data_IF_673395393362
#
_entry.id   IF_673395393362
#
_cell.length_a   1.000
_cell.length_b   1.000
_cell.length_c   1.000
_cell.angle_alpha   90.00
_cell.angle_beta   90.00
_cell.angle_gamma   90.00
#
_symmetry.space_group_name_H-M   'P 1'
#
loop_
_entity.id
_entity.type
_entity.pdbx_description
1 polymer ?
#
# COMPACT_ATOMS: atom_id res chain seq x y z
N UNK A 1 -10.82 -2.55 -68.41
CA UNK A 1 -11.05 -1.69 -68.26
C UNK A 1 -11.15 -0.43 -67.53
N UNK A 2 -10.08 0.67 -66.96
CA UNK A 2 -10.79 2.08 -67.07
C UNK A 2 -10.46 2.43 -65.04
N UNK A 3 -9.63 2.17 -64.30
CA UNK A 3 -9.34 3.83 -63.49
C UNK A 3 -10.42 4.62 -63.15
N UNK A 4 -10.70 4.80 -62.31
CA UNK A 4 -10.48 6.52 -61.59
C UNK A 4 -10.25 6.24 -59.97
N UNK A 5 -9.56 6.61 -59.21
CA UNK A 5 -8.89 7.53 -58.85
C UNK A 5 -9.77 8.86 -58.02
N UNK A 6 -9.82 8.73 -56.75
CA UNK A 6 -9.32 10.10 -56.26
C UNK A 6 -9.05 9.67 -54.76
N UNK A 7 -7.98 10.61 -54.43
CA UNK A 7 -7.01 11.30 -53.49
C UNK A 7 -7.20 11.80 -51.99
N UNK A 8 -6.48 11.64 -50.88
CA UNK A 8 -6.50 12.36 -49.55
C UNK A 8 -5.49 12.56 -48.99
N UNK A 9 -4.74 13.16 -48.62
CA UNK A 9 -3.42 13.64 -48.16
C UNK A 9 -2.90 13.16 -47.15
N UNK A 10 -1.58 12.29 -46.80
CA UNK A 10 -0.10 12.67 -45.69
C UNK A 10 -1.25 12.86 -44.28
N UNK A 11 -0.67 12.49 -43.35
CA UNK A 11 0.80 12.83 -42.22
C UNK A 11 1.50 11.47 -41.53
N UNK A 12 2.49 11.60 -41.71
CA UNK A 12 3.14 10.56 -41.23
C UNK A 12 3.35 10.40 -39.16
N UNK A 13 3.30 9.53 -38.82
CA UNK A 13 3.69 8.81 -37.18
C UNK A 13 5.11 8.55 -37.63
N UNK A 14 6.06 9.13 -36.81
CA UNK A 14 7.42 8.75 -37.20
C UNK A 14 7.92 7.41 -35.74
N UNK A 15 8.51 6.25 -36.23
CA UNK A 15 9.50 5.45 -35.45
C UNK A 15 10.51 6.53 -34.38
N UNK A 16 10.28 5.53 -33.20
CA UNK A 16 11.61 5.00 -32.29
C UNK A 16 13.01 5.93 -32.54
N UNK A 17 13.63 6.46 -31.74
CA UNK A 17 14.91 6.55 -31.11
C UNK A 17 14.94 6.71 -29.68
N UNK A 18 15.92 5.83 -28.83
CA UNK A 18 16.93 5.18 -28.85
C UNK A 18 18.26 5.93 -28.78
N UNK A 19 19.06 5.79 -27.87
CA UNK A 19 20.11 6.26 -27.29
C UNK A 19 20.79 7.84 -26.86
N UNK A 20 21.25 7.55 -25.74
CA UNK A 20 22.42 8.24 -26.07
C UNK A 20 22.97 9.71 -24.67
N UNK A 21 23.26 9.13 -23.70
CA UNK A 21 23.83 9.79 -22.67
C UNK A 21 25.24 10.54 -23.18
N UNK A 22 25.74 11.39 -23.65
CA UNK A 22 26.59 12.04 -24.43
C UNK A 22 27.32 12.73 -22.88
N UNK A 23 28.27 12.72 -21.85
CA UNK A 23 28.93 13.65 -20.92
C UNK A 23 29.58 14.54 -21.76
N UNK A 24 29.58 15.82 -21.81
CA UNK A 24 30.26 16.95 -21.61
C UNK A 24 30.50 17.25 -20.77
N UNK A 25 32.19 16.75 -20.75
CA UNK A 25 33.31 17.62 -19.59
C UNK A 25 33.50 19.47 -20.03
N UNK A 26 33.74 19.68 -19.27
CA UNK A 26 34.60 20.78 -18.85
C UNK A 26 35.90 21.23 -19.47
N UNK A 27 36.08 21.64 -20.86
CA UNK A 27 37.42 22.56 -20.81
C UNK A 27 37.07 23.55 -22.33
N UNK A 28 37.63 24.46 -22.20
CA UNK A 28 39.10 25.21 -22.61
C UNK A 28 38.75 26.43 -22.84
N UNK A 29 39.77 27.32 -22.61
CA UNK A 29 39.91 28.88 -23.31
C UNK A 29 41.05 28.69 -24.56
N UNK A 30 40.77 29.50 -25.44
CA UNK A 30 40.87 30.40 -25.91
C UNK A 30 41.89 30.82 -27.60
N UNK A 31 41.36 31.95 -28.27
CA UNK A 31 41.62 32.29 -29.28
C UNK A 31 41.14 33.30 -30.47
N UNK A 32 41.32 34.79 -29.98
CA UNK A 32 41.98 35.42 -31.23
C UNK A 32 40.61 36.50 -31.63
N UNK A 33 40.40 37.48 -31.30
CA UNK A 33 40.41 38.52 -32.06
C UNK A 33 40.04 39.62 -32.82
N UNK A 34 39.24 40.86 -32.09
CA UNK A 34 38.92 41.53 -32.97
C UNK A 34 37.67 42.52 -32.80
N UNK A 35 37.48 43.23 -31.98
CA UNK A 35 36.69 45.07 -31.56
C UNK A 35 35.31 45.06 -31.85
N UNK A 36 34.80 45.06 -31.05
CA UNK A 36 33.49 45.63 -30.61
C UNK A 36 32.96 45.30 -29.27
N UNK A 37 33.36 46.14 -28.48
CA UNK A 37 32.54 45.81 -27.18
C UNK A 37 30.77 46.65 -27.32
N UNK A 38 29.91 45.48 -27.30
CA UNK A 38 29.04 45.37 -27.01
C UNK A 38 28.52 44.88 -25.61
N UNK A 39 28.55 45.41 -24.53
CA UNK A 39 28.30 44.95 -23.09
C UNK A 39 27.20 44.33 -22.54
N UNK A 40 26.71 43.68 -23.06
CA UNK A 40 25.50 43.38 -23.30
C UNK A 40 24.88 42.31 -22.02
N UNK A 41 25.26 42.12 -21.36
CA UNK A 41 25.57 41.54 -20.15
C UNK A 41 24.42 42.58 -18.86
N UNK A 42 24.74 43.42 -18.55
CA UNK A 42 24.47 44.78 -17.68
C UNK A 42 23.28 44.46 -17.16
N UNK A 43 22.06 44.55 -18.60
CA UNK A 43 20.69 44.60 -17.74
C UNK A 43 19.69 43.49 -18.28
N UNK A 44 20.14 42.41 -17.81
CA UNK A 44 19.49 40.87 -18.11
C UNK A 44 19.30 40.49 -16.85
N UNK A 45 17.66 40.65 -17.08
CA UNK A 45 16.85 39.74 -16.36
C UNK A 45 16.51 38.04 -16.56
N UNK A 46 16.58 37.39 -15.45
CA UNK A 46 16.45 36.60 -15.55
C UNK A 46 15.13 35.84 -14.61
N UNK A 47 14.60 34.69 -15.03
CA UNK A 47 13.40 34.60 -14.29
C UNK A 47 14.04 33.74 -12.93
N UNK A 48 12.82 34.36 -11.78
CA UNK A 48 12.71 33.46 -10.70
C UNK A 48 11.97 32.07 -10.43
N UNK A 49 13.11 31.17 -9.42
CA UNK A 49 12.03 30.56 -9.23
C UNK A 49 12.32 30.34 -7.42
N UNK A 50 10.84 30.40 -6.85
CA UNK A 50 11.07 30.39 -5.39
C UNK A 50 10.27 29.07 -4.94
N UNK A 51 10.49 28.13 -3.71
CA UNK A 51 9.86 27.14 -3.31
C UNK A 51 9.49 27.31 -1.63
N UNK A 52 8.16 27.84 -1.56
CA UNK A 52 8.06 27.62 -0.04
C UNK A 52 7.44 26.33 0.67
N UNK A 53 8.35 26.09 1.50
CA UNK A 53 7.97 24.68 2.71
C UNK A 53 6.44 24.89 3.66
N UNK A 54 5.95 26.25 3.47
CA UNK A 54 4.85 26.79 4.22
C UNK A 54 3.30 27.17 3.33
N UNK A 55 2.04 27.01 3.70
CA UNK A 55 1.08 27.59 3.44
C UNK A 55 0.70 29.22 3.84
N UNK A 56 1.88 29.56 4.89
CA UNK A 56 1.67 30.37 5.38
C UNK A 56 2.15 32.22 4.82
N UNK A 57 1.85 33.16 5.14
CA UNK A 57 2.61 34.35 4.52
C UNK A 57 4.27 34.23 4.21
N UNK A 58 4.41 34.53 3.17
CA UNK A 58 6.37 34.63 3.52
C UNK A 58 6.56 35.74 3.12
N UNK A 59 7.54 36.05 3.23
CA UNK A 59 8.15 37.49 2.81
C UNK A 59 9.85 37.13 2.20
N UNK A 60 10.01 37.73 1.27
CA UNK A 60 11.02 37.67 0.04
C UNK A 60 12.05 39.14 0.37
N UNK A 61 12.75 39.26 1.37
CA UNK A 61 13.42 40.18 1.12
C UNK A 61 14.66 40.98 0.16
N UNK A 62 15.04 41.85 0.02
CA UNK A 62 15.37 42.46 -1.23
C UNK A 62 16.67 41.97 -1.79
N UNK A 63 17.98 41.11 -0.75
CA UNK A 63 18.88 40.37 -0.68
C UNK A 63 18.70 38.83 -1.85
N UNK A 64 17.20 38.47 -1.68
CA UNK A 64 16.88 37.35 -2.54
C UNK A 64 15.41 37.77 -3.36
N UNK A 65 15.33 38.72 -3.22
CA UNK A 65 14.19 39.30 -4.40
C UNK A 65 13.96 39.22 -5.60
N UNK A 66 13.23 39.76 -6.56
CA UNK A 66 13.01 39.06 -8.21
C UNK A 66 14.32 39.45 -8.74
N UNK A 67 15.14 40.88 -8.25
CA UNK A 67 16.30 41.65 -8.55
C UNK A 67 17.71 40.88 -8.34
N UNK A 68 17.76 39.81 -7.21
CA UNK A 68 18.71 38.92 -6.69
C UNK A 68 19.89 38.47 -7.91
N UNK A 69 19.67 37.64 -8.88
CA UNK A 69 19.72 37.33 -9.64
C UNK A 69 20.08 38.07 -11.19
N UNK A 70 19.57 38.94 -11.22
CA UNK A 70 19.82 40.21 -12.32
C UNK A 70 20.66 41.04 -12.66
N UNK A 71 20.90 41.55 -14.05
CA UNK A 71 22.06 42.25 -14.05
C UNK A 71 22.17 43.61 -12.84
N UNK A 72 23.00 43.63 -12.43
CA UNK A 72 23.17 44.78 -11.25
C UNK A 72 23.13 46.45 -11.60
N UNK A 73 22.69 46.72 -13.21
CA UNK A 73 22.27 48.22 -13.43
C UNK A 73 20.80 47.98 -12.80
N UNK A 74 20.10 46.87 -12.86
CA UNK A 74 18.48 46.91 -12.43
C UNK A 74 18.19 47.12 -10.77
N UNK A 75 17.33 48.51 -10.56
CA UNK A 75 17.56 48.71 -9.57
C UNK A 75 15.35 49.06 -9.18
N UNK A 76 14.83 48.92 -9.79
CA UNK A 76 13.77 48.61 -9.19
C UNK A 76 12.79 47.86 -10.14
N UNK A 77 11.74 47.62 -9.52
CA UNK A 77 10.93 46.77 -10.60
C UNK A 77 9.29 47.03 -9.92
N UNK A 78 8.22 46.83 -11.33
CA UNK A 78 7.06 46.94 -11.21
C UNK A 78 6.55 45.90 -11.51
N UNK A 79 4.88 45.48 -10.67
CA UNK A 79 4.57 44.64 -11.29
C UNK A 79 3.40 44.61 -12.76
N UNK A 80 3.90 43.55 -13.38
CA UNK A 80 2.71 43.17 -14.74
C UNK A 80 1.66 42.58 -14.98
N UNK A 81 1.85 41.07 -14.36
CA UNK A 81 1.06 40.43 -14.44
C UNK A 81 0.61 39.97 -12.79
N UNK A 82 -0.26 39.77 -11.67
CA UNK A 82 -0.84 39.39 -10.63
C UNK A 82 -0.70 37.75 -10.52
N UNK A 83 -0.71 37.01 -9.47
CA UNK A 83 -0.68 35.52 -9.29
C UNK A 83 -2.31 35.78 -9.63
N UNK A 84 -2.34 34.14 -9.63
CA UNK A 84 -3.73 33.95 -10.43
C UNK A 84 -4.73 33.31 -9.32
N UNK A 85 -4.33 32.72 -8.09
CA UNK A 85 -5.07 31.54 -7.27
C UNK A 85 -4.45 32.45 -5.77
N UNK A 86 -3.47 33.16 -5.83
CA UNK A 86 -3.06 33.18 -4.14
C UNK A 86 -4.13 34.15 -3.57
N UNK A 87 -3.85 34.05 -2.40
CA UNK A 87 -4.64 35.16 -1.10
C UNK A 87 -4.43 36.31 -1.01
N UNK A 88 -3.16 36.96 -1.44
CA UNK A 88 -2.16 37.73 -1.86
C UNK A 88 -0.68 37.76 -2.27
N UNK A 89 -0.26 38.64 -3.47
CA UNK A 89 0.71 39.19 -3.51
C UNK A 89 1.28 40.84 -3.25
N UNK A 90 2.39 41.29 -2.70
CA UNK A 90 2.91 42.51 -2.75
C UNK A 90 4.24 42.38 -3.09
N UNK A 91 4.32 43.18 -4.31
CA UNK A 91 6.14 43.55 -4.59
C UNK A 91 6.19 45.12 -4.89
N UNK A 92 6.97 44.88 -3.98
CA UNK A 92 7.67 46.13 -3.49
C UNK A 92 9.05 46.50 -4.94
N UNK A 93 8.90 47.88 -4.94
CA UNK A 93 9.36 48.48 -6.15
C UNK A 93 11.53 47.74 -6.15
N UNK A 94 11.58 47.55 -4.56
CA UNK A 94 13.30 47.48 -4.40
C UNK A 94 13.44 45.64 -5.01
N UNK A 95 12.29 45.32 -5.51
CA UNK A 95 12.41 44.09 -5.18
C UNK A 95 11.76 42.81 -4.68
N UNK A 96 11.82 42.97 -3.41
CA UNK A 96 10.95 42.25 -1.99
C UNK A 96 9.81 42.24 -2.18
N UNK A 97 8.92 40.93 -1.95
CA UNK A 97 7.98 40.70 -1.88
C UNK A 97 7.37 40.03 -0.55
N UNK A 98 6.12 40.07 -0.39
CA UNK A 98 5.33 39.20 0.17
C UNK A 98 4.26 38.42 -0.39
N UNK A 99 4.42 37.52 -0.25
CA UNK A 99 3.14 36.75 -1.17
C UNK A 99 2.49 35.35 0.21
N UNK A 100 1.37 35.56 0.25
CA UNK A 100 0.40 34.17 1.13
C UNK A 100 -0.28 33.32 -0.18
N UNK A 101 -0.09 31.81 -0.05
CA UNK A 101 -0.99 30.85 -0.95
C UNK A 101 -2.01 31.23 -0.77
N UNK A 102 -3.29 30.81 -1.73
CA UNK A 102 -4.50 30.11 -1.80
C UNK A 102 -4.19 28.83 -1.03
N UNK A 103 -5.46 28.25 -0.63
CA UNK A 103 -5.79 26.64 -0.27
C UNK A 103 -5.68 26.01 -1.33
N UNK A 104 -4.75 24.70 -1.40
CA UNK A 104 -4.57 23.76 -2.31
C UNK A 104 -3.47 24.11 -3.06
N UNK A 105 -2.98 25.34 -3.36
CA UNK A 105 -2.23 25.46 -4.83
C UNK A 105 -0.93 24.59 -4.33
N UNK A 106 -0.36 24.46 -5.56
CA UNK A 106 0.91 23.55 -5.64
C UNK A 106 1.95 24.27 -6.59
N UNK A 107 1.29 25.38 -7.22
CA UNK A 107 2.24 26.46 -8.48
C UNK A 107 1.78 27.47 -8.40
N UNK A 108 2.08 28.83 -8.71
CA UNK A 108 1.60 29.94 -9.03
C UNK A 108 2.79 30.56 -10.05
N UNK A 109 2.21 31.41 -10.92
CA UNK A 109 3.58 32.60 -10.98
C UNK A 109 3.08 34.32 -11.39
N UNK A 110 3.26 34.92 -11.18
CA UNK A 110 3.47 36.78 -11.54
C UNK A 110 4.59 36.93 -12.64
N UNK A 111 4.48 37.97 -13.03
CA UNK A 111 6.18 38.72 -13.94
C UNK A 111 5.71 40.35 -13.79
N UNK A 112 6.65 40.60 -13.51
CA UNK A 112 7.84 42.15 -13.28
C UNK A 112 8.22 42.69 -14.38
N UNK A 113 8.38 43.84 -14.39
CA UNK A 113 9.40 44.57 -15.60
C UNK A 113 10.44 45.34 -14.18
N UNK A 114 11.64 44.74 -14.61
CA UNK A 114 12.67 45.71 -13.73
C UNK A 114 13.16 46.57 -14.92
N UNK A 115 13.53 48.10 -14.25
CA UNK A 115 14.05 48.95 -14.50
C UNK A 115 15.65 49.30 -14.08
N UNK A 116 16.20 50.33 -15.15
CA UNK A 116 17.54 50.41 -14.45
C UNK A 116 17.43 52.05 -14.26
N UNK A 117 18.28 52.69 -14.00
CA UNK A 117 18.87 54.48 -13.76
C UNK A 117 18.32 54.85 -14.93
N UNK A 118 19.11 54.39 -15.82
CA UNK A 118 19.06 54.73 -16.91
C UNK A 118 17.86 54.63 -18.00
N UNK A 119 16.25 54.05 -17.41
CA UNK A 119 15.21 54.20 -17.67
C UNK A 119 15.10 52.67 -18.39
N UNK A 120 16.11 52.28 -19.19
CA UNK A 120 15.94 50.68 -19.69
C UNK A 120 15.25 50.12 -18.97
N UNK A 121 14.32 48.91 -19.85
CA UNK A 121 13.34 48.17 -19.01
C UNK A 121 13.35 46.81 -19.89
N UNK A 122 13.31 45.85 -18.60
CA UNK A 122 12.97 44.43 -19.17
C UNK A 122 12.36 43.43 -18.43
N UNK A 123 11.30 42.58 -18.94
CA UNK A 123 10.22 41.63 -18.93
C UNK A 123 11.10 40.60 -17.66
N UNK A 124 10.62 40.07 -16.42
CA UNK A 124 10.61 39.07 -15.86
C UNK A 124 9.53 37.89 -15.39
N UNK A 125 10.16 36.87 -15.18
CA UNK A 125 8.85 36.07 -14.80
C UNK A 125 9.31 35.22 -13.60
N UNK A 126 8.22 35.07 -12.48
CA UNK A 126 9.03 34.76 -11.36
C UNK A 126 7.81 33.70 -11.04
N UNK A 127 8.40 32.26 -11.02
CA UNK A 127 7.34 30.82 -10.90
C UNK A 127 7.63 30.73 -9.27
N UNK A 128 6.26 30.15 -8.50
CA UNK A 128 6.41 29.75 -7.24
C UNK A 128 5.88 28.01 -7.37
N UNK A 129 6.56 27.59 -6.31
CA UNK A 129 5.82 26.30 -6.24
C UNK A 129 6.02 26.77 -4.50
N UNK A 130 4.97 25.36 -4.15
CA UNK A 130 4.51 25.45 -2.91
C UNK A 130 3.41 24.31 -2.39
N UNK A 131 3.54 23.17 -3.04
CA UNK A 131 3.22 22.29 -2.57
C UNK A 131 4.50 21.51 -3.03
N UNK A 132 5.43 21.22 -1.24
CA UNK A 132 6.48 20.76 -1.13
C UNK A 132 6.10 19.05 -0.44
N UNK A 133 4.76 18.90 -1.04
CA UNK A 133 3.81 17.53 -0.21
C UNK A 133 5.17 16.30 -0.92
N UNK A 134 5.83 16.04 -0.26
CA UNK A 134 6.79 14.88 -1.18
C UNK A 134 5.96 13.57 -0.22
N UNK A 135 4.95 13.46 -0.34
CA UNK A 135 3.86 12.43 0.27
C UNK A 135 4.06 11.29 -0.90
N UNK A 136 4.83 10.93 -1.26
CA UNK A 136 5.41 9.57 -2.01
C UNK A 136 5.22 8.62 -1.44
N UNK A 137 4.35 7.53 -2.26
CA UNK A 137 5.10 5.78 -2.18
C UNK A 137 5.86 5.26 -3.13
N UNK A 138 6.69 4.64 -2.88
CA UNK A 138 7.85 4.16 -3.86
C UNK A 138 7.40 2.86 -3.70
N UNK A 139 6.68 1.87 -4.48
CA UNK A 139 6.61 0.52 -4.67
C UNK A 139 8.15 0.20 -4.80
N UNK A 140 8.31 -1.24 -3.96
CA UNK A 140 9.68 -1.98 -3.70
C UNK A 140 9.03 -3.29 -4.43
N UNK A 141 10.13 -4.26 -5.38
CA UNK A 141 10.57 -5.17 -5.23
C UNK A 141 11.45 -5.68 -4.23
N UNK A 142 11.33 -6.03 -3.18
CA UNK A 142 12.54 -6.12 -2.41
C UNK A 142 13.34 -7.84 -2.27
N UNK A 143 12.57 -8.48 -3.70
CA UNK A 143 13.05 -9.60 -3.73
C UNK A 143 14.50 -10.37 -4.39
N UNK A 144 15.10 -8.56 -4.80
CA UNK A 144 16.38 -8.70 -4.86
C UNK A 144 17.36 -7.36 -4.64
N UNK A 145 16.64 -6.32 -3.91
CA UNK A 145 17.39 -4.90 -3.42
C UNK A 145 17.54 -5.07 -2.22
N UNK A 146 18.82 -4.75 -1.92
CA UNK A 146 19.42 -4.89 -0.27
C UNK A 146 19.16 -3.12 0.03
N UNK A 147 19.33 -2.36 -0.98
CA UNK A 147 19.16 -0.70 -1.03
C UNK A 147 17.99 -0.27 -2.16
N UNK A 148 17.71 0.87 -1.75
CA UNK A 148 16.99 1.79 -3.10
C UNK A 148 17.22 3.25 -2.57
N UNK A 149 17.44 3.78 -3.86
CA UNK A 149 17.61 5.24 -3.82
C UNK A 149 15.75 5.88 -3.92
N UNK A 150 15.86 6.79 -2.52
CA UNK A 150 14.27 7.60 -2.28
C UNK A 150 14.61 8.88 -2.52
N UNK A 151 13.73 9.18 -3.39
CA UNK A 151 13.39 10.76 -3.34
C UNK A 151 12.39 11.26 -2.95
N UNK A 152 12.30 12.22 -2.16
CA UNK A 152 11.38 13.54 -1.69
C UNK A 152 11.23 14.79 -2.15
N UNK A 153 12.01 14.82 -3.37
CA UNK A 153 11.81 16.31 -3.81
C UNK A 153 11.03 16.09 -5.11
N UNK A 154 9.79 17.09 -6.03
CA UNK A 154 9.59 16.66 -6.99
C UNK A 154 10.48 16.67 -8.24
N UNK A 155 10.37 15.58 -9.53
CA UNK A 155 11.23 15.55 -10.30
C UNK A 155 11.60 16.48 -10.87
N UNK A 156 11.12 17.96 -11.41
CA UNK A 156 11.00 19.19 -11.81
C UNK A 156 11.73 20.09 -11.05
N UNK A 157 12.21 19.71 -9.81
CA UNK A 157 12.86 20.73 -9.20
C UNK A 157 14.18 20.55 -8.68
N UNK A 158 15.35 20.29 -10.29
CA UNK A 158 16.52 19.90 -9.76
C UNK A 158 17.68 21.19 -9.65
N UNK A 159 17.09 22.16 -9.65
CA UNK A 159 17.64 23.65 -9.52
C UNK A 159 16.82 24.76 -8.56
N UNK A 160 15.83 24.59 -7.62
CA UNK A 160 15.31 24.95 -6.87
C UNK A 160 16.14 25.26 -5.67
N UNK A 161 17.42 26.20 -5.76
CA UNK A 161 18.20 26.83 -4.31
C UNK A 161 17.64 27.18 -3.65
N UNK A 162 17.59 26.86 -2.33
CA UNK A 162 17.12 27.15 -0.98
C UNK A 162 16.30 26.31 -0.40
N UNK A 163 16.05 24.93 -0.37
CA UNK A 163 15.10 24.12 0.17
C UNK A 163 16.45 22.95 0.87
N UNK A 164 16.22 22.87 2.17
CA UNK A 164 16.73 21.52 3.00
C UNK A 164 15.87 20.53 3.60
N UNK A 165 16.18 19.67 3.52
CA UNK A 165 15.53 18.49 3.76
C UNK A 165 16.30 17.57 5.05
N UNK A 166 15.52 17.40 6.00
CA UNK A 166 16.09 16.35 7.25
C UNK A 166 14.94 15.11 7.92
N UNK A 167 15.69 14.23 8.09
CA UNK A 167 14.55 13.08 8.99
C UNK A 167 14.49 13.29 9.81
N UNK A 168 12.93 13.08 10.23
CA UNK A 168 12.09 13.73 11.64
C UNK A 168 12.21 11.77 12.19
N UNK A 169 11.52 11.01 11.42
CA UNK A 169 11.78 9.65 12.03
C UNK A 169 12.11 8.34 11.07
N UNK A 170 12.99 7.67 12.06
CA UNK A 170 13.35 6.53 10.81
C UNK A 170 12.03 5.45 10.55
N UNK A 171 12.39 4.47 9.46
CA UNK A 171 11.59 3.99 9.22
C UNK A 171 11.66 2.30 10.32
N UNK A 172 10.40 1.73 9.97
CA UNK A 172 10.62 0.36 11.58
C UNK A 172 10.98 -0.40 10.94
N UNK A 173 11.21 -1.16 9.59
CA UNK A 173 11.51 -2.10 9.20
C UNK A 173 13.08 -2.16 8.30
N UNK A 174 13.56 -1.04 8.21
CA UNK A 174 14.90 -0.59 7.65
C UNK A 174 15.64 0.69 8.64
N UNK A 175 16.60 1.18 7.85
CA UNK A 175 17.23 2.97 7.51
C UNK A 175 17.26 3.46 7.20
N UNK A 176 17.01 4.89 6.89
CA UNK A 176 17.66 5.80 5.88
C UNK A 176 18.92 6.45 6.03
N UNK A 177 19.73 6.09 5.08
CA UNK A 177 21.27 6.17 5.03
C UNK A 177 21.70 7.47 4.16
N UNK A 178 22.55 8.20 4.04
CA UNK A 178 23.42 8.95 3.12
C UNK A 178 22.25 10.03 2.82
N UNK A 179 21.71 10.75 3.44
CA UNK A 179 20.42 11.90 2.63
C UNK A 179 21.53 13.39 2.59
N UNK A 180 21.59 13.19 1.00
CA UNK A 180 21.50 14.74 0.42
C UNK A 180 20.34 15.60 0.97
N UNK A 181 20.87 16.58 1.74
CA UNK A 181 20.10 17.66 2.59
C UNK A 181 19.43 18.54 1.50
N UNK A 182 20.50 18.77 0.11
CA UNK A 182 20.19 19.86 -0.81
C UNK A 182 19.10 19.08 -1.65
N UNK A 183 19.23 18.06 -2.24
CA UNK A 183 18.45 17.37 -3.25
C UNK A 183 17.37 16.71 -2.88
N UNK A 184 17.19 16.52 -1.53
CA UNK A 184 16.11 15.64 -0.83
C UNK A 184 16.08 14.45 -1.40
N UNK A 185 16.87 13.15 -1.42
CA UNK A 185 17.49 12.03 -1.88
C UNK A 185 18.22 11.22 -0.78
N UNK A 186 17.55 10.45 -0.42
CA UNK A 186 18.25 9.37 0.59
C UNK A 186 18.35 7.68 0.32
N UNK A 187 19.19 7.07 0.42
CA UNK A 187 19.50 5.33 0.46
C UNK A 187 18.42 5.03 1.33
N UNK A 188 17.26 3.74 1.21
CA UNK A 188 16.72 2.89 2.32
C UNK A 188 17.66 2.10 2.52
N UNK A 189 17.95 1.42 3.32
CA UNK A 189 18.50 0.18 3.52
C UNK A 189 17.35 -0.86 4.26
N UNK A 190 17.24 -2.06 3.47
CA UNK A 190 15.98 -3.09 4.30
C UNK A 190 16.63 -3.59 5.32
N UNK A 191 15.72 -4.15 6.64
CA UNK A 191 16.68 -5.27 7.36
C UNK A 191 16.07 -6.43 6.64
N UNK A 192 16.90 -6.67 6.24
CA UNK A 192 16.52 -8.37 5.63
C UNK A 192 15.26 -8.62 5.24
N UNK A 193 14.74 -9.54 5.69
CA UNK A 193 13.23 -10.12 4.39
C UNK A 193 12.58 -9.23 4.80
N UNK A 194 12.19 -7.99 4.95
CA UNK A 194 11.16 -6.89 5.60
C UNK A 194 9.95 -6.94 4.25
N UNK A 195 9.03 -7.30 5.46
CA UNK A 195 7.42 -6.94 4.12
C UNK A 195 6.51 -6.35 3.95
N UNK A 196 5.61 -5.50 3.41
CA UNK A 196 4.18 -4.48 3.77
C UNK A 196 4.97 -3.45 3.77
N UNK A 197 4.39 -2.65 4.41
CA UNK A 197 4.49 -1.47 4.00
C UNK A 197 5.69 -1.04 5.35
N UNK A 198 6.98 0.54 5.07
CA UNK A 198 7.33 0.76 6.42
C UNK A 198 7.18 2.58 5.84
N UNK A 199 7.27 3.23 6.89
CA UNK A 199 7.20 5.01 6.75
C UNK A 199 8.18 5.56 7.71
N UNK A 200 8.05 6.53 7.29
CA UNK A 200 8.58 7.44 7.75
C UNK A 200 8.51 9.15 7.53
N UNK A 201 8.93 9.66 8.51
CA UNK A 201 8.31 11.60 8.59
C UNK A 201 9.70 11.92 7.72
N UNK A 202 9.80 13.32 7.12
CA UNK A 202 10.54 14.11 6.45
C UNK A 202 10.21 15.59 6.88
N UNK A 203 11.08 15.99 6.90
CA UNK A 203 11.16 17.46 6.81
C UNK A 203 11.63 18.34 5.91
N UNK A 204 11.20 19.51 5.13
CA UNK A 204 11.59 19.95 4.28
C UNK A 204 11.58 21.44 4.96
N UNK A 205 12.89 22.27 4.98
CA UNK A 205 12.70 23.92 4.89
C UNK A 205 13.48 24.75 3.35
N UNK A 206 12.17 25.65 3.73
CA UNK A 206 13.25 26.68 2.86
C UNK A 206 14.04 27.49 3.73
N UNK A 207 14.64 28.54 2.69
CA UNK A 207 15.64 29.64 2.83
C UNK A 207 15.27 30.64 3.57
N UNK A 208 13.79 30.72 3.63
CA UNK A 208 13.41 32.19 4.36
C UNK A 208 12.40 31.81 5.94
N UNK A 209 12.52 30.10 6.36
CA UNK A 209 12.01 29.70 7.51
C UNK A 209 10.86 29.17 7.54
N UNK A 210 10.10 28.67 6.15
CA UNK A 210 9.26 27.82 5.83
C UNK A 210 9.68 26.58 6.72
N UNK A 211 8.21 25.64 7.04
CA UNK A 211 8.78 24.55 7.32
C UNK A 211 7.70 23.40 7.12
N UNK A 212 7.18 22.07 6.77
CA UNK A 212 6.72 21.64 5.83
C UNK A 212 7.31 20.32 6.28
N UNK A 213 6.17 19.44 6.62
CA UNK A 213 6.83 17.69 7.31
C UNK A 213 6.00 16.58 6.61
N UNK A 214 5.99 15.66 6.22
CA UNK A 214 5.34 14.81 5.92
C UNK A 214 5.72 13.25 5.46
N UNK A 215 4.92 12.28 5.06
CA UNK A 215 5.28 11.07 5.77
C UNK A 215 5.34 10.32 4.19
N UNK A 216 6.37 9.29 3.99
CA UNK A 216 6.86 8.96 3.27
C UNK A 216 6.45 7.28 3.49
N UNK A 217 5.96 6.42 2.69
CA UNK A 217 5.58 5.38 2.58
C UNK A 217 6.11 4.50 1.41
N UNK A 218 6.98 3.28 2.06
CA UNK A 218 7.37 2.16 1.44
C UNK A 218 6.76 0.92 1.29
N UNK A 219 6.56 0.43 0.53
CA UNK A 219 5.84 -0.81 0.07
C UNK A 219 7.02 -2.16 -0.33
N UNK A 220 7.28 -2.51 0.65
CA UNK A 220 8.04 -3.43 0.42
C UNK A 220 7.69 -5.08 -0.24
N UNK A 221 8.54 -5.99 0.21
CA UNK A 221 7.66 -7.19 -0.06
C UNK A 221 6.39 -7.54 0.01
N UNK A 222 6.08 -8.13 -0.68
CA UNK A 222 4.41 -8.69 -0.60
C UNK A 222 4.11 -9.02 0.53
N UNK A 223 3.27 -9.02 1.35
CA UNK A 223 3.07 -9.57 2.63
C UNK A 223 2.15 -10.95 2.36
N UNK A 224 3.01 -12.25 3.10
CA UNK A 224 2.40 -13.20 2.95
C UNK A 224 0.89 -13.76 4.03
N UNK A 225 0.18 -13.96 3.65
CA UNK A 225 -0.90 -14.24 3.82
C UNK A 225 -1.48 -15.92 4.24
N UNK A 226 -1.57 -16.41 5.39
CA UNK A 226 -1.96 -17.62 5.19
C UNK A 226 -3.21 -17.57 5.69
N UNK A 227 -4.34 -18.17 4.76
CA UNK A 227 -5.53 -18.37 5.21
C UNK A 227 -5.74 -19.90 5.51
N UNK A 228 -6.02 -19.85 7.15
CA UNK A 228 -6.11 -21.25 8.30
C UNK A 228 -7.40 -21.45 8.00
N UNK A 229 -7.54 -22.78 8.71
CA UNK A 229 -9.31 -22.89 8.71
C UNK A 229 -9.13 -24.72 7.98
N UNK A 230 -10.83 -24.59 8.15
CA UNK A 230 -11.50 -25.83 8.07
C UNK A 230 -11.69 -25.66 6.66
N UNK A 231 -13.03 -26.80 5.99
CA UNK A 231 -13.68 -26.77 4.85
C UNK A 231 -14.47 -25.36 3.99
N UNK A 232 -14.50 -24.56 5.06
CA UNK A 232 -14.90 -23.15 5.23
C UNK A 232 -13.56 -22.79 3.99
N UNK A 233 -12.21 -22.66 4.79
CA UNK A 233 -10.95 -22.21 4.06
C UNK A 233 -10.46 -22.85 2.83
N UNK A 234 -10.84 -23.91 2.75
CA UNK A 234 -10.87 -25.02 1.53
C UNK A 234 -11.24 -24.15 0.51
N UNK A 235 -12.73 -23.54 0.89
CA UNK A 235 -13.86 -23.31 -0.27
C UNK A 235 -14.99 -24.32 -0.71
N UNK A 236 -15.14 -25.39 0.27
CA UNK A 236 -16.25 -26.50 -0.09
C UNK A 236 -17.95 -25.36 0.51
N UNK A 237 -18.33 -25.86 -0.66
CA UNK A 237 -19.71 -25.18 -1.19
C UNK A 237 -20.78 -25.98 -0.76
N UNK A 238 -20.68 -27.48 -0.67
CA UNK A 238 -21.58 -28.46 -0.22
C UNK A 238 -21.15 -29.64 0.36
N UNK A 239 -21.23 -30.85 1.37
CA UNK A 239 -20.79 -31.64 1.38
C UNK A 239 -21.46 -32.99 1.22
N UNK A 240 -22.40 -33.19 -0.28
CA UNK A 240 -22.68 -34.28 -0.52
C UNK A 240 -22.23 -35.78 -1.19
N UNK A 241 -21.67 -36.66 -0.46
CA UNK A 241 -20.77 -37.64 -0.88
C UNK A 241 -21.97 -38.46 -1.40
N UNK A 242 -21.61 -39.42 -2.36
CA UNK A 242 -20.90 -40.30 -3.26
C UNK A 242 -21.48 -40.54 -4.50
N UNK A 243 -20.16 -40.47 -5.64
CA UNK A 243 -20.91 -41.10 -6.94
C UNK A 243 -20.48 -42.86 -6.75
N UNK A 244 -21.59 -43.37 -7.52
CA UNK A 244 -21.00 -44.53 -8.47
C UNK A 244 -21.10 -44.02 -9.86
N UNK A 245 -21.81 -43.96 -10.17
CA UNK A 245 -21.72 -43.48 -12.35
C UNK A 245 -22.52 -41.95 -12.85
N UNK A 246 -22.39 -40.78 -12.30
CA UNK A 246 -22.81 -39.44 -12.40
C UNK A 246 -23.96 -39.33 -12.53
N UNK A 247 -24.02 -38.21 -11.41
CA UNK A 247 -24.57 -36.86 -11.63
C UNK A 247 -25.53 -36.08 -9.98
N UNK A 248 -24.46 -35.61 -9.01
CA UNK A 248 -24.85 -33.94 -8.96
C UNK A 248 -23.64 -33.93 -7.87
N UNK A 249 -22.69 -33.00 -7.90
CA UNK A 249 -21.99 -32.70 -6.99
C UNK A 249 -22.14 -31.40 -6.39
N UNK A 250 -22.10 -30.95 -5.47
CA UNK A 250 -22.39 -29.98 -5.33
C UNK A 250 -21.24 -29.34 -3.75
N UNK A 251 -20.25 -30.29 -3.68
CA UNK A 251 -18.54 -29.47 -3.78
C UNK A 251 -18.15 -29.73 -4.80
N UNK A 252 -17.34 -28.22 -5.13
CA UNK A 252 -17.38 -27.77 -6.32
C UNK A 252 -15.57 -28.94 -6.99
N UNK A 253 -15.03 -29.55 -7.72
CA UNK A 253 -13.78 -29.74 -8.28
C UNK A 253 -13.13 -29.22 -7.98
N UNK A 254 -11.94 -30.15 -7.25
CA UNK A 254 -10.86 -29.29 -6.09
C UNK A 254 -10.40 -28.08 -6.91
N UNK A 255 -9.57 -28.31 -8.42
CA UNK A 255 -9.05 -27.24 -9.06
C UNK A 255 -10.60 -25.82 -9.07
N UNK A 256 -11.43 -25.95 -8.35
CA UNK A 256 -12.78 -24.71 -8.51
C UNK A 256 -12.86 -24.25 -7.23
N UNK A 257 -12.11 -25.35 -5.98
CA UNK A 257 -13.19 -24.65 -4.65
C UNK A 257 -11.80 -23.41 -4.21
N UNK A 258 -12.64 -22.53 -4.92
CA UNK A 258 -11.83 -20.94 -4.27
C UNK A 258 -12.37 -20.53 -2.91
N UNK A 259 -13.50 -20.75 -2.58
CA UNK A 259 -14.37 -20.49 -1.23
C UNK A 259 -14.39 -18.82 -1.30
N UNK A 260 -13.75 -17.95 0.48
CA UNK A 260 -13.33 -17.24 0.14
C UNK A 260 -12.43 -16.30 -0.11
N UNK A 261 -11.85 -16.75 -0.49
CA UNK A 261 -10.01 -16.20 -1.11
C UNK A 261 -10.15 -15.67 -2.63
N UNK A 262 -10.91 -16.10 -3.42
CA UNK A 262 -11.25 -15.44 -4.78
C UNK A 262 -11.79 -14.20 -4.65
N UNK A 263 -12.92 -13.90 -3.76
CA UNK A 263 -13.09 -12.77 -3.88
C UNK A 263 -12.72 -11.76 -2.91
N UNK A 264 -11.75 -12.30 -1.73
CA UNK A 264 -10.91 -11.69 -0.99
C UNK A 264 -9.67 -10.92 -1.96
N UNK A 265 -9.09 -11.58 -2.72
CA UNK A 265 -7.66 -11.84 -3.45
C UNK A 265 -8.47 -10.28 -5.03
N UNK A 266 -9.38 -10.56 -4.94
CA UNK A 266 -9.66 -9.28 -5.48
C UNK A 266 -10.28 -8.33 -5.23
N UNK A 267 -10.84 -8.42 -4.01
CA UNK A 267 -10.90 -7.32 -3.11
C UNK A 267 -9.88 -6.09 -2.52
N UNK A 268 -8.67 -7.26 -2.34
CA UNK A 268 -6.98 -6.82 -2.13
C UNK A 268 -6.36 -6.30 -2.85
N UNK A 269 -6.61 -6.56 -4.29
CA UNK A 269 -6.18 -6.16 -5.25
C UNK A 269 -6.17 -4.86 -5.73
N UNK A 270 -7.78 -4.80 -5.80
CA UNK A 270 -8.66 -3.71 -6.31
C UNK A 270 -8.20 -2.05 -5.75
N UNK A 271 -7.78 -3.19 -4.15
CA UNK A 271 -7.65 -1.89 -2.81
C UNK A 271 -6.01 -1.03 -3.28
N UNK A 272 -5.51 -2.01 -4.20
CA UNK A 272 -3.84 -1.64 -4.11
C UNK A 272 -2.46 -2.32 -3.00
N UNK A 273 -3.45 -3.38 -2.16
CA UNK A 273 -2.27 -4.06 -1.49
C UNK A 273 -1.74 -5.43 -2.14
N UNK A 274 -0.32 -5.36 -1.45
CA UNK A 274 0.39 -6.14 -2.35
C UNK A 274 0.57 -7.37 -1.35
N UNK A 275 0.03 -8.61 -1.79
CA UNK A 275 -0.02 -9.56 -0.71
C UNK A 275 0.42 -10.98 -1.57
N UNK A 276 0.60 -12.01 -1.16
CA UNK A 276 1.07 -13.32 -1.30
C UNK A 276 0.15 -14.55 -0.63
N UNK A 277 -0.84 -15.12 -1.20
CA UNK A 277 -1.00 -16.38 -0.04
C UNK A 277 -0.27 -17.14 0.01
N UNK A 278 -0.40 -18.07 1.37
CA UNK A 278 0.48 -19.17 1.37
C UNK A 278 0.10 -20.17 2.18
N UNK A 279 0.55 -21.52 2.02
CA UNK A 279 0.09 -23.14 2.41
C UNK A 279 0.71 -23.77 2.08
N UNK A 280 0.57 -24.67 2.04
CA UNK A 280 0.67 -26.50 1.69
C UNK A 280 -0.16 -26.82 0.56
N UNK A 281 -1.49 -26.35 0.92
CA UNK A 281 -2.72 -26.47 -0.20
C UNK A 281 -2.60 -25.78 -1.15
N UNK A 282 -3.31 -26.21 -2.36
CA UNK A 282 -3.54 -25.83 -3.53
C UNK A 282 -4.76 -25.63 -4.32
N UNK A 283 -5.52 -26.12 -3.95
CA UNK A 283 -7.14 -26.31 -4.39
C UNK A 283 -7.48 -24.85 -5.02
N UNK A 284 -8.32 -24.88 -5.96
CA UNK A 284 -8.34 -24.00 -7.57
C UNK A 284 -6.95 -24.11 -7.97
N UNK A 285 -7.71 -24.21 -9.46
CA UNK A 285 -6.93 -24.33 -10.77
C UNK A 285 -6.17 -22.83 -10.97
N UNK A 286 -5.12 -22.83 -11.32
CA UNK A 286 -4.51 -21.44 -11.78
C UNK A 286 -5.44 -20.68 -12.98
N UNK A 287 -6.21 -21.42 -13.44
CA UNK A 287 -7.09 -20.73 -14.51
C UNK A 287 -8.15 -19.87 -13.66
N UNK A 288 -8.47 -19.46 -12.24
CA UNK A 288 -9.71 -19.01 -11.71
C UNK A 288 -9.14 -18.26 -10.79
N UNK A 289 -7.92 -17.99 -10.11
CA UNK A 289 -6.51 -16.72 -9.93
C UNK A 289 -5.57 -17.39 -9.57
N UNK A 290 -4.46 -16.46 -9.53
CA UNK A 290 -3.03 -17.19 -9.50
C UNK A 290 -2.26 -17.31 -8.48
N UNK A 291 -3.25 -17.04 -7.23
CA UNK A 291 -2.24 -16.63 -5.89
C UNK A 291 -3.30 -17.78 -5.22
N UNK A 292 -3.37 -18.93 -5.31
CA UNK A 292 -4.61 -20.25 -4.83
C UNK A 292 -4.57 -20.94 -3.02
N UNK A 293 -2.94 -20.45 -3.15
CA UNK A 293 -2.40 -21.36 -2.11
C UNK A 293 -3.10 -20.94 -0.69
N UNK A 294 -3.46 -22.17 0.02
CA UNK A 294 -4.24 -21.49 1.80
C UNK A 294 -3.65 -22.99 2.75
N UNK A 295 -3.82 -23.02 3.81
CA UNK A 295 -4.05 -24.06 4.52
C UNK A 295 -5.41 -24.36 5.04
N UNK A 296 -6.27 -24.38 4.52
CA UNK A 296 -7.83 -24.59 4.74
C UNK A 296 -7.51 -26.35 4.77
N UNK A 297 -8.50 -27.30 5.68
CA UNK A 297 -8.22 -28.70 6.30
C UNK A 297 -9.77 -28.86 5.90
N UNK A 298 -10.54 -29.66 4.97
CA UNK A 298 -11.65 -30.19 5.06
C UNK A 298 -11.80 -31.17 6.25
N UNK A 299 -12.58 -31.14 7.13
CA UNK A 299 -12.88 -32.07 8.52
C UNK A 299 -11.94 -31.85 10.11
N UNK A 300 -11.40 -30.96 9.37
CA UNK A 300 -9.97 -30.83 10.80
C UNK A 300 -10.49 -30.07 11.85
N UNK A 301 -10.31 -30.50 13.45
CA UNK A 301 -10.89 -29.69 14.19
C UNK A 301 -9.65 -28.71 14.53
N UNK A 302 -10.38 -27.86 15.44
CA UNK A 302 -9.25 -26.68 15.89
C UNK A 302 -7.75 -27.30 16.94
N UNK A 303 -8.23 -28.35 17.47
CA UNK A 303 -7.44 -29.51 17.80
C UNK A 303 -6.05 -30.14 16.79
N UNK A 304 -6.69 -30.61 15.68
CA UNK A 304 -6.14 -30.95 14.86
C UNK A 304 -5.07 -29.89 13.83
N UNK A 305 -5.53 -28.63 13.56
CA UNK A 305 -4.94 -27.44 12.88
C UNK A 305 -3.60 -27.27 14.43
N UNK A 306 -4.42 -27.41 15.48
CA UNK A 306 -3.13 -27.08 16.54
C UNK A 306 -1.82 -28.28 16.13
N UNK A 307 -2.06 -29.27 15.82
CA UNK A 307 -1.03 -30.59 15.45
C UNK A 307 -1.40 -30.96 16.59
N UNK A 308 -2.70 -31.10 17.11
CA UNK A 308 -2.71 -31.90 18.18
C UNK A 308 -4.15 -33.32 18.09
N UNK A 309 -3.96 -34.65 18.22
CA UNK A 309 -5.63 -35.09 17.83
C UNK A 309 -6.40 -35.07 18.87
N UNK A 310 -7.57 -34.67 18.00
CA UNK A 310 -8.77 -34.56 18.67
C UNK A 310 -9.14 -35.22 19.69
N UNK A 311 -9.24 -34.50 21.26
CA UNK A 311 -9.59 -35.68 22.30
C UNK A 311 -10.85 -36.04 22.70
N UNK A 312 -11.39 -36.49 21.41
CA UNK A 312 -13.09 -37.09 22.01
C UNK A 312 -12.80 -37.96 20.24
N UNK A 313 -12.05 -38.16 19.54
CA UNK A 313 -11.64 -38.54 18.49
C UNK A 313 -12.95 -38.32 17.33
N UNK A 314 -13.34 -38.05 17.40
CA UNK A 314 -15.34 -37.43 16.71
C UNK A 314 -14.66 -37.29 14.68
N UNK A 315 -13.56 -36.95 14.90
CA UNK A 315 -13.10 -36.40 13.24
C UNK A 315 -11.89 -37.66 12.67
N UNK A 316 -12.18 -39.00 13.26
CA UNK A 316 -11.35 -39.92 12.63
C UNK A 316 -11.14 -40.64 11.21
N UNK A 317 -12.23 -39.62 10.60
CA UNK A 317 -12.13 -40.10 9.27
C UNK A 317 -11.55 -38.97 8.29
N UNK A 318 -10.76 -38.10 8.75
CA UNK A 318 -9.63 -37.12 8.39
C UNK A 318 -8.41 -37.90 7.85
N UNK A 319 -7.77 -37.17 7.59
CA UNK A 319 -6.19 -37.62 6.97
C UNK A 319 -5.11 -36.34 7.78
N UNK A 320 -5.52 -36.63 9.21
CA UNK A 320 -4.78 -36.03 10.66
C UNK A 320 -3.53 -37.19 10.18
N UNK A 321 -2.20 -36.56 10.65
CA UNK A 321 -1.08 -37.08 10.88
C UNK A 321 -0.62 -36.44 11.87
N UNK A 322 -0.58 -37.07 13.31
CA UNK A 322 0.39 -36.32 14.34
C UNK A 322 1.36 -36.05 14.01
N UNK A 323 2.49 -34.96 14.95
CA UNK A 323 3.65 -34.70 14.56
C UNK A 323 3.74 -34.27 13.13
N UNK A 324 3.41 -34.20 11.83
CA UNK A 324 3.08 -34.23 10.80
C UNK A 324 2.51 -32.78 10.74
N UNK A 325 1.37 -32.86 10.59
CA UNK A 325 0.23 -32.04 10.50
C UNK A 325 0.26 -30.60 11.77
N UNK A 326 -0.04 -29.60 11.35
CA UNK A 326 -0.50 -28.75 12.74
C UNK A 326 0.54 -27.56 12.27
N UNK A 327 0.20 -26.13 12.77
CA UNK A 327 0.33 -24.72 12.50
C UNK A 327 1.63 -24.70 12.22
N UNK A 328 2.47 -25.06 13.28
CA UNK A 328 3.95 -24.82 13.74
C UNK A 328 4.64 -25.44 12.15
N UNK A 329 4.47 -26.58 11.87
CA UNK A 329 4.80 -27.30 10.43
C UNK A 329 4.73 -26.55 9.81
N UNK A 330 3.39 -26.20 9.29
CA UNK A 330 3.28 -25.37 8.18
C UNK A 330 3.65 -23.56 7.99
N UNK A 331 3.71 -23.24 9.70
CA UNK A 331 4.40 -22.13 9.14
C UNK A 331 6.06 -22.00 8.82
N UNK A 332 6.57 -23.64 8.83
CA UNK A 332 7.83 -23.78 9.29
C UNK A 332 8.31 -24.20 7.44
N UNK A 333 7.17 -24.79 6.60
CA UNK A 333 7.31 -25.36 5.35
C UNK A 333 6.94 -23.98 4.38
N UNK A 334 5.91 -22.92 5.02
CA UNK A 334 5.30 -22.25 4.00
C UNK A 334 5.17 -21.15 5.21
N UNK A 335 5.81 -20.20 5.61
CA UNK A 335 5.73 -19.17 6.66
C UNK A 335 5.20 -17.98 6.04
N UNK A 336 4.45 -17.75 7.08
CA UNK A 336 3.50 -16.74 6.99
C UNK A 336 4.23 -15.30 7.89
N UNK A 337 2.96 -13.88 6.72
CA UNK A 337 3.72 -12.57 7.93
C UNK A 337 2.28 -12.63 8.53
N UNK A 338 0.99 -13.00 7.77
CA UNK A 338 -0.16 -12.68 8.49
C UNK A 338 -1.41 -14.15 8.33
N UNK A 339 -1.96 -14.21 9.01
CA UNK A 339 -2.54 -15.63 9.68
C UNK A 339 -3.86 -15.03 9.55
N UNK A 340 -5.41 -15.67 8.59
CA UNK A 340 -6.71 -15.57 8.44
C UNK A 340 -6.72 -16.68 9.22
N UNK A 341 -7.24 -16.80 10.69
CA UNK A 341 -7.82 -18.21 11.41
C UNK A 341 -9.29 -17.87 11.46
N UNK A 342 -9.84 -18.97 10.51
CA UNK A 342 -11.33 -19.16 10.89
C UNK A 342 -11.13 -21.31 11.31
N UNK A 343 -11.33 -21.31 12.12
CA UNK A 343 -11.51 -22.75 13.12
C UNK A 343 -12.22 -23.10 13.74
N UNK A 344 -12.66 -24.15 13.97
CA UNK A 344 -13.69 -24.46 15.42
C UNK A 344 -15.21 -24.79 15.04
N UNK A 345 -15.48 -25.04 13.44
CA UNK A 345 -16.34 -25.59 12.92
C UNK A 345 -17.02 -26.62 12.88
N UNK A 346 -15.56 -27.76 12.85
CA UNK A 346 -15.89 -29.02 13.11
C UNK A 346 -15.77 -29.40 14.97
N UNK A 347 -17.04 -30.45 15.21
CA UNK A 347 -17.03 -30.76 16.10
C UNK A 347 -17.79 -29.55 17.08
N UNK A 348 -18.40 -28.36 16.54
CA UNK A 348 -19.37 -27.57 17.40
C UNK A 348 -20.43 -28.43 17.69
N UNK A 349 -21.07 -29.56 17.33
CA UNK A 349 -21.80 -30.42 18.13
C UNK A 349 -22.35 -31.04 19.60
N UNK A 350 -20.14 -31.32 19.69
CA UNK A 350 -20.14 -31.62 20.84
C UNK A 350 -18.88 -30.80 21.87
N UNK A 351 -18.70 -30.01 21.08
CA UNK A 351 -17.48 -29.01 21.80
C UNK A 351 -17.52 -27.34 21.86
N UNK A 352 -17.95 -26.23 22.69
CA UNK A 352 -18.29 -24.99 22.29
C UNK A 352 -16.79 -24.32 23.02
N UNK A 353 -15.90 -25.13 23.39
CA UNK A 353 -14.82 -24.31 24.07
C UNK A 353 -13.86 -23.99 23.00
N UNK A 354 -13.10 -22.79 23.16
CA UNK A 354 -12.41 -22.28 22.33
C UNK A 354 -10.87 -22.96 22.22
N UNK A 355 -10.28 -23.68 23.28
CA UNK A 355 -9.61 -24.36 24.00
C UNK A 355 -8.28 -24.33 22.58
N UNK A 356 -9.08 -25.39 21.40
CA UNK A 356 -8.29 -25.60 20.57
C UNK A 356 -7.30 -24.58 19.59
N UNK A 357 -8.39 -23.60 19.73
CA UNK A 357 -8.18 -22.20 19.09
C UNK A 357 -6.99 -21.41 19.73
N UNK A 358 -7.45 -21.66 21.13
CA UNK A 358 -5.93 -21.08 22.33
C UNK A 358 -4.70 -21.92 21.84
N UNK A 359 -4.84 -23.62 21.92
CA UNK A 359 -3.55 -24.01 21.18
C UNK A 359 -3.31 -23.50 19.73
N UNK A 360 -4.31 -23.68 18.98
CA UNK A 360 -3.23 -22.85 17.26
C UNK A 360 -2.15 -22.07 17.94
N UNK A 361 -2.70 -20.77 18.60
CA UNK A 361 -2.49 -19.58 18.87
C UNK A 361 -0.83 -19.44 19.53
N UNK A 362 -1.26 -20.50 20.91
CA UNK A 362 -0.12 -21.33 21.52
C UNK A 362 1.08 -21.88 20.48
N UNK A 363 0.63 -22.42 19.58
CA UNK A 363 1.77 -23.35 18.60
C UNK A 363 2.48 -21.96 17.36
N UNK A 364 1.90 -20.86 17.03
CA UNK A 364 2.04 -19.70 16.62
C UNK A 364 3.35 -18.99 17.44
N UNK A 365 2.71 -18.35 18.76
CA UNK A 365 3.99 -17.99 19.41
C UNK A 365 5.29 -18.91 19.87
N UNK A 366 4.77 -20.44 19.72
CA UNK A 366 6.02 -20.90 19.97
C UNK A 366 6.95 -21.36 18.65
N UNK A 367 6.21 -20.92 17.21
CA UNK A 367 7.22 -20.82 16.24
C UNK A 367 7.84 -19.73 16.00
N UNK A 368 6.75 -18.69 16.31
CA UNK A 368 7.59 -17.21 16.94
C UNK A 368 9.14 -16.90 17.70
N UNK A 369 8.89 -17.71 18.73
CA UNK A 369 9.73 -17.57 19.78
C UNK A 369 10.87 -18.50 19.20
N UNK A 370 11.08 -19.65 18.40
CA UNK A 370 11.79 -20.55 17.69
C UNK A 370 12.37 -19.58 16.64
N UNK A 371 11.67 -18.91 15.91
CA UNK A 371 12.63 -18.33 14.41
C UNK A 371 12.82 -16.95 14.81
N UNK A 372 12.41 -16.17 16.37
CA UNK A 372 12.94 -15.00 16.62
C UNK A 372 11.47 -14.22 14.98
N UNK A 373 10.77 -14.45 14.65
CA UNK A 373 9.95 -13.80 13.88
C UNK A 373 8.08 -13.76 14.37
N UNK A 374 7.29 -12.82 13.84
CA UNK A 374 6.22 -12.61 14.33
C UNK A 374 5.23 -12.26 12.91
N UNK A 375 4.01 -13.11 14.03
CA UNK A 375 2.95 -13.24 12.77
C UNK A 375 1.40 -12.72 13.25
N UNK A 376 0.76 -11.34 12.79
CA UNK A 376 -0.04 -11.24 13.18
C UNK A 376 -1.20 -12.04 13.03
N UNK A 377 -2.53 -12.23 13.85
CA UNK A 377 -3.22 -13.46 13.67
C UNK A 377 -4.54 -12.53 13.36
N UNK A 378 -5.39 -12.42 12.57
CA UNK A 378 -7.02 -12.08 12.87
C UNK A 378 -7.42 -13.32 12.99
N UNK A 379 -8.04 -13.57 14.36
CA UNK A 379 -8.71 -14.58 14.81
C UNK A 379 -10.60 -14.52 14.54
N UNK A 380 -10.62 -15.27 13.86
CA UNK A 380 -12.32 -15.30 13.51
C UNK A 380 -13.18 -15.79 14.46
N UNK A 381 -14.25 -15.35 14.94
CA UNK A 381 -15.56 -16.00 15.33
C UNK A 381 -16.46 -16.61 13.94
N UNK A 382 -16.75 -17.93 14.25
CA UNK A 382 -16.98 -18.82 13.21
C UNK A 382 -18.29 -18.68 12.94
N UNK A 383 -18.35 -18.77 11.85
CA UNK A 383 -19.75 -18.38 11.14
C UNK A 383 -21.12 -19.64 11.49
N UNK A 384 -22.40 -19.04 11.32
CA UNK A 384 -23.63 -20.16 11.93
C UNK A 384 -23.14 -21.04 11.38
N UNK A 385 -23.74 -22.12 11.54
CA UNK A 385 -23.93 -23.70 10.90
C UNK A 385 -25.35 -24.16 11.79
N UNK A 386 -26.63 -25.02 10.89
CA UNK A 386 -27.44 -25.46 11.40
C UNK A 386 -27.67 -27.03 10.58
N UNK A 387 -26.85 -27.68 10.41
CA UNK A 387 -26.78 -29.33 10.18
C UNK A 387 -27.57 -29.79 11.00
N UNK A 388 -27.72 -29.54 12.87
CA UNK A 388 -28.51 -30.06 13.99
C UNK A 388 -29.00 -29.42 14.46
N UNK A 389 -30.14 -29.14 14.92
CA UNK A 389 -31.15 -28.69 15.76
C UNK A 389 -30.62 -27.61 16.56
N UNK A 390 -28.82 -28.22 17.49
CA UNK A 390 -27.89 -27.45 18.70
C UNK A 390 -27.05 -26.77 18.29
N UNK A 391 -26.48 -26.89 17.01
CA UNK A 391 -25.50 -26.09 16.16
C UNK A 391 -25.48 -24.98 16.49
N UNK A 392 -26.58 -23.82 15.77
CA UNK A 392 -27.02 -22.51 16.50
C UNK A 392 -26.61 -22.03 17.96
N UNK A 393 -27.11 -23.02 18.43
CA UNK A 393 -26.80 -22.45 19.86
C UNK A 393 -25.38 -22.82 20.57
N UNK A 394 -25.16 -23.71 19.88
CA UNK A 394 -23.21 -24.33 20.10
C UNK A 394 -22.69 -23.10 19.75
N UNK A 395 -22.77 -22.70 18.14
CA UNK A 395 -22.24 -21.47 17.64
C UNK A 395 -22.00 -20.56 18.37
N UNK A 396 -23.53 -20.37 19.17
CA UNK A 396 -23.11 -18.80 19.86
C UNK A 396 -22.81 -19.23 21.80
N UNK A 397 -22.40 -20.43 22.10
CA UNK A 397 -21.64 -20.68 22.60
C UNK A 397 -20.12 -20.48 22.99
N UNK A 398 -19.78 -21.15 21.60
CA UNK A 398 -18.38 -21.05 21.04
C UNK A 398 -17.75 -19.61 21.28
N UNK A 399 -18.88 -19.00 20.17
CA UNK A 399 -18.46 -17.31 19.93
C UNK A 399 -17.86 -16.67 21.23
N UNK A 400 -19.01 -16.75 22.55
CA UNK A 400 -18.98 -16.63 23.41
C UNK A 400 -17.71 -16.43 24.30
N UNK A 401 -17.23 -17.87 23.92
CA UNK A 401 -15.98 -18.23 25.02
C UNK A 401 -14.32 -17.69 23.83
N UNK A 402 -14.42 -18.09 23.01
CA UNK A 402 -13.47 -17.38 21.81
C UNK A 402 -13.28 -15.61 22.17
N UNK A 403 -14.19 -14.73 22.30
CA UNK A 403 -13.95 -13.77 22.38
C UNK A 403 -12.90 -13.24 23.99
N UNK A 404 -13.54 -13.80 25.25
CA UNK A 404 -12.91 -13.16 26.08
C UNK A 404 -11.30 -13.62 26.33
N UNK A 405 -11.32 -15.22 25.62
CA UNK A 405 -9.45 -15.66 25.30
C UNK A 405 -8.97 -14.85 24.28
N UNK A 406 -9.52 -14.62 23.14
CA UNK A 406 -8.40 -13.48 22.41
C UNK A 406 -8.46 -12.55 22.65
N UNK A 407 -9.46 -11.76 23.78
CA UNK A 407 -9.05 -10.30 24.17
C UNK A 407 -8.13 -10.36 25.07
N UNK A 408 -7.98 -11.27 26.04
CA UNK A 408 -6.96 -11.46 26.99
C UNK A 408 -5.46 -11.56 26.49
N UNK A 409 -5.95 -12.53 25.48
CA UNK A 409 -4.42 -12.47 24.68
C UNK A 409 -4.02 -11.36 24.42
N UNK A 410 -4.51 -10.21 23.56
CA UNK A 410 -4.74 -9.14 22.31
C UNK A 410 -4.17 -8.16 23.74
N UNK A 411 -4.86 -8.22 25.62
CA UNK A 411 -3.87 -7.30 26.45
C UNK A 411 -2.98 -7.74 27.03
N UNK A 412 -2.39 -9.46 26.13
CA UNK A 412 -0.88 -9.97 26.99
C UNK A 412 0.38 -9.48 25.61
N UNK A 413 0.02 -8.48 25.03
CA UNK A 413 1.27 -7.69 23.94
C UNK A 413 1.05 -8.78 22.72
N UNK A 414 -0.14 -9.86 22.56
CA UNK A 414 -0.27 -10.67 21.44
C UNK A 414 -0.54 -9.82 19.97
N UNK A 415 0.06 -10.09 19.21
CA UNK A 415 -0.52 -8.87 17.57
C UNK A 415 -1.95 -9.68 17.15
N UNK A 416 -2.99 -9.96 17.64
CA UNK A 416 -4.21 -10.38 17.14
C UNK A 416 -5.33 -9.49 16.94
N UNK A 417 -5.89 -9.41 15.89
CA UNK A 417 -7.12 -8.98 15.34
C UNK A 417 -8.31 -10.13 15.71
N UNK A 418 -9.49 -9.31 16.76
CA UNK A 418 -10.85 -10.49 16.57
C UNK A 418 -11.76 -9.87 15.50
N UNK A 419 -12.20 -11.04 14.68
CA UNK A 419 -12.97 -10.80 13.88
C UNK A 419 -14.49 -11.34 13.57
N UNK A 420 -14.81 -9.92 13.85
CA UNK A 420 -16.61 -10.81 13.78
C UNK A 420 -17.22 -11.46 12.46
N UNK A 421 -16.68 -12.32 12.29
CA UNK A 421 -17.52 -13.19 11.00
C UNK A 421 -18.74 -13.98 11.15
N UNK A 422 -19.11 -14.27 12.41
CA UNK A 422 -20.37 -14.42 12.50
C UNK A 422 -21.42 -13.67 11.92
N UNK A 423 -21.60 -11.92 12.29
CA UNK A 423 -22.03 -11.09 12.35
C UNK A 423 -22.28 -10.76 10.81
N UNK A 424 -20.40 -10.72 10.07
CA UNK A 424 -20.24 -10.23 8.63
C UNK A 424 -20.94 -11.19 8.08
N UNK A 425 -21.03 -12.69 8.38
CA UNK A 425 -21.60 -13.61 7.40
C UNK A 425 -23.29 -13.78 8.38
N UNK A 426 -24.13 -13.14 7.78
CA UNK A 426 -25.36 -13.80 8.54
C UNK A 426 -26.00 -14.57 8.17
N UNK A 427 -26.50 -15.64 8.99
CA UNK A 427 -27.41 -17.18 8.81
C UNK A 427 -28.85 -16.31 7.89
N UNK A 428 -28.80 -17.04 6.78
CA UNK A 428 -29.64 -16.94 5.90
C UNK A 428 -29.68 -17.84 4.85
N UNK A 429 -30.66 -18.93 5.05
CA UNK A 429 -31.02 -19.58 3.87
C UNK A 429 -32.44 -19.39 2.91
N UNK A 430 -32.82 -18.10 3.34
CA UNK A 430 -33.94 -17.38 2.60
C UNK A 430 -34.01 -16.10 2.40
N UNK A 431 -34.61 -15.34 1.15
CA UNK A 431 -35.23 -16.05 0.14
C UNK A 431 -34.32 -16.45 -0.75
N UNK A 432 -34.71 -17.64 -1.25
CA UNK A 432 -34.12 -18.84 -2.53
C UNK A 432 -33.69 -18.27 -3.88
N UNK A 433 -33.69 -16.90 -4.01
CA UNK A 433 -32.91 -16.22 -4.68
C UNK A 433 -30.99 -16.14 -4.58
N UNK A 434 -30.75 -15.84 -3.35
CA UNK A 434 -29.06 -16.00 -2.92
C UNK A 434 -28.91 -16.21 -1.29
N UNK A 435 -29.09 -17.20 -0.76
CA UNK A 435 -29.24 -17.45 0.65
C UNK A 435 -27.42 -17.32 0.45
N UNK A 436 -26.92 -17.24 1.95
CA UNK A 436 -25.41 -17.41 2.62
C UNK A 436 -25.26 -18.87 2.96
N UNK A 437 -25.71 -19.75 3.30
CA UNK A 437 -25.30 -20.89 3.60
C UNK A 437 -26.28 -21.90 2.56
N UNK A 438 -25.98 -23.22 1.91
CA UNK A 438 -26.47 -24.35 1.37
C UNK A 438 -27.11 -24.77 2.14
N UNK A 439 -28.32 -25.08 1.01
CA UNK A 439 -29.31 -25.67 1.81
C UNK A 439 -29.73 -26.73 2.38
N UNK A 440 -28.86 -27.73 1.51
CA UNK A 440 -28.19 -29.41 1.44
C UNK A 440 -27.90 -29.65 2.94
N UNK A 441 -26.55 -29.22 3.31
CA UNK A 441 -25.68 -29.24 4.17
C UNK A 441 -25.90 -28.41 5.48
N UNK A 442 -26.54 -27.19 5.19
CA UNK A 442 -26.30 -25.97 6.18
C UNK A 442 -25.14 -25.70 7.19
N UNK A 443 -23.89 -26.11 6.50
CA UNK A 443 -22.59 -25.72 7.08
C UNK A 443 -21.53 -25.20 6.33
N UNK A 444 -21.96 -25.54 4.87
CA UNK A 444 -21.08 -24.21 4.27
C UNK A 444 -21.43 -23.66 3.18
N UNK A 445 -20.54 -22.38 2.61
CA UNK A 445 -21.50 -21.29 2.42
C UNK A 445 -21.64 -21.30 0.41
N UNK A 446 -22.36 -20.51 0.62
CA UNK A 446 -22.52 -20.61 -1.33
C UNK A 446 -21.68 -19.35 -1.30
N UNK A 447 -21.62 -19.17 -2.63
CA UNK A 447 -20.81 -17.91 -3.05
C UNK A 447 -20.95 -16.56 -2.50
N UNK A 448 -22.32 -16.55 -1.95
CA UNK A 448 -22.76 -15.08 -1.61
C UNK A 448 -22.38 -15.24 -0.03
N UNK A 449 -22.41 -16.27 0.41
CA UNK A 449 -22.21 -16.77 1.87
C UNK A 449 -20.23 -16.21 1.69
N UNK A 450 -19.77 -16.57 0.92
CA UNK A 450 -17.89 -16.56 0.50
C UNK A 450 -17.85 -15.40 0.42
N UNK A 451 -18.54 -14.75 -0.43
CA UNK A 451 -18.26 -13.46 -0.86
C UNK A 451 -18.54 -12.40 0.64
N UNK A 452 -19.12 -12.35 1.13
CA UNK A 452 -19.73 -11.96 2.93
C UNK A 452 -18.89 -12.15 3.41
N UNK A 453 -17.71 -13.27 3.56
CA UNK A 453 -16.90 -13.96 4.22
C UNK A 453 -15.67 -12.82 3.86
N UNK A 454 -15.56 -12.89 2.80
CA UNK A 454 -14.36 -12.10 2.27
C UNK A 454 -14.77 -10.56 2.55
N UNK A 455 -15.90 -10.17 2.38
CA UNK A 455 -15.97 -8.72 3.01
C UNK A 455 -15.78 -8.72 4.66
N UNK A 456 -16.21 -9.29 5.36
CA UNK A 456 -15.35 -9.40 6.32
C UNK A 456 -14.36 -9.40 7.31
N UNK A 457 -13.47 -10.26 6.20
CA UNK A 457 -11.93 -10.26 6.46
C UNK A 457 -11.36 -8.91 5.87
N UNK A 458 -11.71 -8.28 4.44
CA UNK A 458 -11.50 -7.14 4.03
C UNK A 458 -11.79 -5.86 4.78
N UNK A 459 -12.27 -5.98 5.83
CA UNK A 459 -13.18 -5.11 6.85
C UNK A 459 -12.17 -5.02 7.85
N UNK A 460 -11.79 -6.23 8.39
CA UNK A 460 -10.89 -6.39 9.30
C UNK A 460 -9.35 -5.63 8.79
N UNK A 461 -8.89 -6.05 7.75
CA UNK A 461 -8.00 -6.39 6.91
C UNK A 461 -8.22 -4.45 6.77
N UNK A 462 -8.71 -3.51 6.41
CA UNK A 462 -9.08 -1.95 6.28
C UNK A 462 -8.62 -1.26 7.42
N UNK A 463 -9.05 -2.00 8.60
CA UNK A 463 -8.95 -1.38 9.34
C UNK A 463 -7.66 -1.57 10.79
N UNK A 464 -6.60 -2.48 9.62
CA UNK A 464 -5.54 -2.58 10.04
C UNK A 464 -4.54 -2.74 9.17
N UNK A 465 -4.81 -1.32 8.43
CA UNK A 465 -3.57 -1.54 7.10
C UNK A 465 -2.48 -1.16 7.01
N UNK A 466 -1.60 -1.14 8.28
CA UNK A 466 -0.22 -0.96 8.63
C UNK A 466 0.07 -2.85 8.93
N UNK A 467 -0.60 -3.87 8.60
CA UNK A 467 -0.45 -5.23 8.87
C UNK A 467 -0.40 -5.65 7.22
N UNK A 468 -0.86 -5.14 6.41
CA UNK A 468 -0.69 -5.73 5.10
C UNK A 468 -0.38 -4.95 3.97
N UNK A 469 0.31 -3.51 4.60
CA UNK A 469 1.03 -2.39 3.44
C UNK A 469 0.59 -2.21 2.56
N UNK A 470 0.21 -0.55 2.49
CA UNK A 470 -0.34 -0.14 1.14
C UNK A 470 0.38 1.53 1.05
N UNK A 471 0.71 1.26 -0.04
CA UNK A 471 0.31 2.55 -0.81
C UNK A 471 -0.87 3.41 -1.11
N UNK A 472 -1.12 4.34 -0.07
CA UNK A 472 -2.04 5.33 -0.49
C UNK A 472 -1.40 6.77 -1.62
#
# INVERSE_FOLDING_TARGET
MKTSHQTEKKSPRVFHAGMGFLAVTALSACGGGGGGGDNTSANKVTNDLYAFASSTSVTVPTPKGVLANDGADLVSVELLSNVNAASSLTLTSDGSFTYRPGAGLDRDSFRYRAMSDDGKTQDGQVTIVLDLDGAGCTEMNTANAQSVAVRFSPTDLTSAAGLTYSIISQPSKGSLVGLDSALGSATYQFAGNSRGADTFEVRVQDDFGGVSSFSYTLALSPVRIMPLGDSLTQGITSDSVQEPSDASFDSPPMDQRVGYRKPLFDLLNNAGYRFDFVGSQTDAGFNVFNDYQHQGHPGFSDYEIAGSSDPDGSNSGDTFTPGVDGIYNWLSDNPADVILLHAGTNNIRFRTSSVGVENILNEIDRWESDNSAMVSTFVAKIVDKNRNTDDHANVLAFNADLEPMVNARIAGDDELVLVDMYSAVPYSIAPASNPTFDASDKTHLTNTGYQRMADGWKSAIDANPALLGKCN
#
